data_IF_969316846152
#
_entry.id   IF_969316846152
#
_cell.length_a   1.000
_cell.length_b   1.000
_cell.length_c   1.000
_cell.angle_alpha   90.00
_cell.angle_beta   90.00
_cell.angle_gamma   90.00
#
_symmetry.space_group_name_H-M   'P 1'
#
loop_
_entity.id
_entity.type
_entity.pdbx_description
1 polymer ?
#
# COMPACT_ATOMS: atom_id res chain seq x y z
N UNK A 1 12.68 75.89 12.47
CA UNK A 1 11.37 75.19 12.05
C UNK A 1 11.84 74.13 11.55
N UNK A 2 10.79 72.66 12.66
CA UNK A 2 10.86 71.27 11.86
C UNK A 2 10.62 71.62 10.28
N UNK A 3 10.89 70.79 9.89
CA UNK A 3 10.14 69.53 8.79
C UNK A 3 11.22 68.31 8.45
N UNK A 4 10.97 67.25 8.73
CA UNK A 4 11.29 65.93 8.40
C UNK A 4 10.86 65.54 6.91
N UNK A 5 11.28 64.40 6.68
CA UNK A 5 11.15 63.45 5.49
C UNK A 5 12.27 63.45 3.94
N UNK A 6 12.62 62.15 3.43
CA UNK A 6 12.16 60.97 4.01
C UNK A 6 13.62 60.26 3.08
N UNK A 7 13.97 59.25 3.68
CA UNK A 7 15.28 58.65 2.86
C UNK A 7 14.34 57.60 2.13
N UNK A 8 14.26 57.77 0.80
CA UNK A 8 14.07 57.25 -0.49
C UNK A 8 15.18 56.56 -1.08
N UNK A 9 16.06 55.60 -0.36
CA UNK A 9 16.77 54.79 -0.60
C UNK A 9 15.96 53.97 -1.46
N UNK A 10 16.11 53.88 -3.02
CA UNK A 10 16.03 52.98 -4.06
C UNK A 10 16.52 51.61 -4.18
N UNK A 11 15.70 50.80 -3.12
CA UNK A 11 15.86 49.64 -2.58
C UNK A 11 15.85 49.09 -3.92
N UNK A 12 16.11 49.01 -5.18
CA UNK A 12 16.52 48.02 -6.18
C UNK A 12 16.42 46.76 -5.65
N UNK A 13 15.93 45.82 -5.14
CA UNK A 13 16.16 44.34 -5.25
C UNK A 13 15.02 43.85 -6.06
N UNK A 14 15.47 44.42 -7.25
CA UNK A 14 14.77 43.20 -8.22
C UNK A 14 15.12 41.44 -7.57
N UNK A 15 14.04 41.49 -6.78
CA UNK A 15 13.75 39.41 -6.72
C UNK A 15 13.56 39.37 -7.68
N UNK A 16 14.25 39.13 -8.71
CA UNK A 16 14.43 37.88 -9.62
C UNK A 16 13.18 36.75 -8.76
N UNK A 17 12.07 36.98 -8.76
CA UNK A 17 11.29 35.98 -8.24
C UNK A 17 11.59 34.74 -9.74
N UNK A 18 12.17 33.80 -8.95
CA UNK A 18 11.88 32.46 -10.03
C UNK A 18 10.99 31.82 -9.75
N UNK A 19 10.07 32.32 -10.73
CA UNK A 19 8.39 32.31 -11.22
C UNK A 19 8.93 30.88 -11.93
N UNK A 20 9.18 29.82 -10.55
CA UNK A 20 8.79 28.20 -11.28
C UNK A 20 7.50 28.12 -11.55
N UNK A 21 7.02 28.63 -12.81
CA UNK A 21 6.20 28.20 -13.36
C UNK A 21 6.73 26.60 -13.98
N UNK A 22 6.49 25.95 -12.77
CA UNK A 22 5.93 24.43 -12.73
C UNK A 22 4.57 24.74 -13.89
N UNK A 23 5.08 24.15 -15.14
CA UNK A 23 3.73 23.63 -16.03
C UNK A 23 2.93 23.03 -15.30
N UNK A 24 1.29 22.67 -14.87
CA UNK A 24 1.06 21.86 -14.20
C UNK A 24 1.16 20.42 -14.77
N UNK A 25 1.26 19.45 -14.29
CA UNK A 25 1.28 18.20 -14.69
C UNK A 25 -0.11 18.23 -15.91
N UNK A 26 0.45 17.51 -17.22
CA UNK A 26 -0.86 17.38 -18.14
C UNK A 26 -1.69 16.18 -17.88
N UNK A 27 -3.10 16.36 -17.73
CA UNK A 27 -3.69 15.28 -17.14
C UNK A 27 -3.28 13.87 -17.29
N UNK A 28 -2.53 13.64 -18.55
CA UNK A 28 -1.86 12.03 -18.64
C UNK A 28 -0.88 11.83 -17.86
N UNK A 29 0.15 12.83 -17.81
CA UNK A 29 1.08 12.56 -16.70
C UNK A 29 0.99 12.83 -15.12
N UNK A 30 -0.20 13.17 -14.70
CA UNK A 30 -0.91 12.70 -13.60
C UNK A 30 -1.18 11.40 -13.73
N UNK A 31 -2.33 10.84 -14.36
CA UNK A 31 -2.81 9.71 -14.60
C UNK A 31 -1.27 8.30 -14.50
N UNK A 32 0.00 8.58 -15.41
CA UNK A 32 0.79 7.93 -15.59
C UNK A 32 1.38 7.44 -13.99
N UNK A 33 1.28 8.52 -13.38
CA UNK A 33 2.22 8.71 -11.80
C UNK A 33 1.37 8.13 -10.92
N UNK A 34 0.12 7.95 -11.12
CA UNK A 34 -0.57 7.81 -9.94
C UNK A 34 -0.64 5.75 -10.06
N UNK A 35 -0.72 5.82 -11.72
CA UNK A 35 -0.29 4.19 -11.90
C UNK A 35 0.56 3.45 -11.30
N UNK A 36 1.44 3.95 -11.66
CA UNK A 36 2.88 3.98 -11.01
C UNK A 36 2.97 3.74 -9.86
N UNK A 37 2.56 4.78 -9.15
CA UNK A 37 2.57 4.93 -7.03
C UNK A 37 1.75 3.60 -7.00
N UNK A 38 0.36 3.06 -7.77
CA UNK A 38 -0.03 2.21 -7.18
C UNK A 38 0.38 1.11 -7.17
N UNK A 39 0.87 0.85 -8.27
CA UNK A 39 1.63 -0.47 -8.65
C UNK A 39 2.22 -1.14 -7.76
N UNK A 40 3.39 0.04 -7.35
CA UNK A 40 4.28 0.10 -6.49
C UNK A 40 3.63 -0.25 -5.06
N UNK A 41 3.10 0.53 -4.52
CA UNK A 41 2.08 0.22 -3.49
C UNK A 41 1.30 -1.31 -3.35
N UNK A 42 1.28 -1.62 -4.62
CA UNK A 42 0.35 -3.09 -4.20
C UNK A 42 1.03 -3.98 -4.39
N UNK A 43 2.41 -4.13 -5.27
CA UNK A 43 2.83 -4.85 -5.25
C UNK A 43 4.00 -4.86 -4.20
N UNK A 44 4.34 -3.99 -3.03
CA UNK A 44 5.20 -3.89 -1.59
C UNK A 44 4.28 -4.24 -0.81
N UNK A 45 2.84 -4.10 -1.01
CA UNK A 45 2.00 -4.52 0.03
C UNK A 45 1.48 -5.93 0.52
N UNK A 46 1.65 -6.52 -0.68
CA UNK A 46 1.21 -8.10 -0.98
C UNK A 46 2.66 -8.78 -0.60
N UNK A 47 3.83 -8.33 -1.44
CA UNK A 47 5.20 -8.70 -0.87
C UNK A 47 5.02 -8.73 0.65
N UNK A 48 5.01 -8.22 1.26
CA UNK A 48 5.43 -7.75 2.43
C UNK A 48 4.46 -8.79 3.31
N UNK A 49 2.61 -8.63 2.97
CA UNK A 49 2.42 -10.08 4.02
C UNK A 49 2.48 -11.23 3.47
N UNK A 50 3.34 -11.37 2.44
CA UNK A 50 4.25 -12.78 1.65
C UNK A 50 4.90 -13.12 2.67
N UNK A 51 6.21 -12.59 2.92
CA UNK A 51 6.94 -12.38 3.28
C UNK A 51 7.02 -12.28 5.16
N UNK A 52 6.29 -11.42 5.66
CA UNK A 52 5.56 -11.76 6.84
C UNK A 52 5.17 -13.41 7.47
N UNK A 53 3.95 -13.62 6.61
CA UNK A 53 3.28 -15.03 6.62
C UNK A 53 4.14 -15.99 6.69
N UNK A 54 4.87 -16.12 5.44
CA UNK A 54 6.25 -17.21 5.33
C UNK A 54 7.29 -17.17 6.50
N UNK A 55 7.49 -16.29 7.13
CA UNK A 55 8.25 -16.05 8.27
C UNK A 55 7.38 -16.87 9.70
N UNK A 56 6.10 -16.05 9.53
CA UNK A 56 5.35 -17.10 10.74
C UNK A 56 5.02 -18.47 10.26
N UNK A 57 5.13 -19.12 9.09
CA UNK A 57 4.77 -19.94 8.96
C UNK A 57 5.70 -21.12 9.22
N UNK A 58 7.33 -20.86 9.32
CA UNK A 58 8.00 -21.09 9.78
C UNK A 58 9.04 -21.12 11.16
N UNK A 59 7.81 -20.08 12.21
CA UNK A 59 8.79 -20.01 13.28
C UNK A 59 8.72 -21.20 14.34
N UNK A 60 10.15 -21.31 14.62
CA UNK A 60 10.19 -22.18 15.99
C UNK A 60 10.10 -22.71 17.21
N UNK A 61 10.57 -20.46 17.39
CA UNK A 61 10.97 -20.27 18.90
C UNK A 61 10.15 -19.14 19.01
N UNK A 62 10.59 -18.67 20.37
CA UNK A 62 9.74 -17.17 21.12
C UNK A 62 10.93 -16.28 20.60
N UNK A 63 11.97 -16.46 19.89
CA UNK A 63 12.77 -15.44 20.38
C UNK A 63 12.78 -14.72 19.26
N UNK A 64 12.37 -15.59 17.92
CA UNK A 64 11.78 -14.80 16.69
C UNK A 64 10.65 -13.66 16.89
N UNK A 65 9.58 -13.86 17.47
CA UNK A 65 8.40 -13.47 17.49
C UNK A 65 8.70 -11.42 17.66
N UNK A 66 9.74 -11.65 18.42
CA UNK A 66 10.02 -10.55 18.53
C UNK A 66 10.42 -8.84 17.62
N UNK A 67 11.00 -10.08 16.67
CA UNK A 67 11.32 -9.32 15.28
C UNK A 67 10.15 -9.89 14.13
N UNK A 68 9.05 -10.74 14.55
CA UNK A 68 8.02 -10.54 13.48
C UNK A 68 7.14 -9.38 14.07
N UNK A 69 7.22 -9.42 15.01
CA UNK A 69 5.93 -8.50 15.99
C UNK A 69 6.49 -6.88 15.19
N UNK A 70 7.77 -6.66 14.99
CA UNK A 70 8.49 -5.06 14.48
C UNK A 70 7.80 -5.07 12.84
N UNK A 71 7.25 -6.34 11.72
CA UNK A 71 7.83 -6.30 10.54
C UNK A 71 6.32 -6.30 10.73
N UNK A 72 5.07 -6.70 11.46
CA UNK A 72 3.68 -6.67 11.14
C UNK A 72 3.48 -5.11 11.97
N UNK A 73 3.62 -4.71 12.95
CA UNK A 73 3.68 -3.40 13.26
C UNK A 73 4.02 -2.32 12.24
N UNK A 74 5.28 -2.58 11.47
CA UNK A 74 5.22 -2.15 10.04
C UNK A 74 4.69 -1.71 9.13
N UNK A 75 3.88 -3.11 8.75
CA UNK A 75 2.80 -3.74 7.92
C UNK A 75 1.34 -2.69 8.38
N UNK A 76 1.12 -2.80 10.06
CA UNK A 76 -0.29 -2.03 10.16
C UNK A 76 -0.04 -0.20 10.40
N UNK A 77 0.96 0.29 10.56
CA UNK A 77 1.07 1.59 10.36
C UNK A 77 0.61 1.80 9.21
N UNK A 78 -0.78 2.96 9.86
CA UNK A 78 -1.53 3.96 9.24
C UNK A 78 -0.25 4.85 7.99
N UNK A 79 -0.44 4.65 6.87
CA UNK A 79 0.22 5.31 5.63
C UNK A 79 -1.03 6.20 5.18
N UNK A 80 -1.03 7.22 5.31
CA UNK A 80 -2.07 8.86 4.97
C UNK A 80 -1.87 8.60 2.98
N UNK A 81 -0.42 7.80 2.78
CA UNK A 81 -0.24 8.38 1.33
C UNK A 81 -0.90 6.86 0.78
N UNK A 82 -1.04 5.87 1.45
CA UNK A 82 -1.64 4.76 0.86
C UNK A 82 -2.48 4.78 -0.33
N UNK A 83 -2.06 4.62 -1.27
CA UNK A 83 -3.08 5.13 -2.27
C UNK A 83 -4.33 4.15 -2.54
N UNK A 84 -4.80 2.80 -1.65
CA UNK A 84 -5.92 1.98 -1.36
C UNK A 84 -6.47 3.04 -0.67
N UNK A 85 -6.58 3.50 0.00
CA UNK A 85 -7.19 4.76 1.35
C UNK A 85 -7.77 5.44 -0.08
N UNK A 86 -6.85 6.62 -0.67
CA UNK A 86 -6.88 8.25 -1.40
C UNK A 86 -7.76 7.40 -2.61
N UNK A 87 -7.85 6.46 -3.44
CA UNK A 87 -8.54 5.24 -4.36
C UNK A 87 -9.89 5.27 -3.72
N UNK A 88 -10.46 4.65 -2.45
CA UNK A 88 -11.39 4.56 -2.09
C UNK A 88 -11.98 6.00 -1.42
N UNK A 89 -11.33 7.30 -2.00
CA UNK A 89 -12.21 8.92 -1.05
C UNK A 89 -12.46 9.44 -1.89
N UNK A 90 -11.51 8.78 -3.00
CA UNK A 90 -11.68 10.22 -4.38
C UNK A 90 -12.17 9.77 -5.60
N UNK A 91 -13.42 9.79 -6.22
CA UNK A 91 -13.78 9.19 -7.88
C UNK A 91 -13.23 9.18 -8.52
N UNK A 92 -12.16 10.32 -9.11
CA UNK A 92 -11.46 10.49 -9.78
C UNK A 92 -10.21 9.86 -10.19
N UNK A 93 -9.72 9.63 -8.49
CA UNK A 93 -8.79 8.97 -8.88
C UNK A 93 -9.18 7.57 -8.62
N UNK A 94 -10.08 7.13 -8.34
CA UNK A 94 -10.50 5.55 -8.17
C UNK A 94 -10.34 4.77 -9.92
N UNK A 95 -10.99 5.92 -10.75
CA UNK A 95 -11.48 5.16 -12.21
C UNK A 95 -9.60 4.93 -12.70
N UNK A 96 -9.11 5.82 -12.41
CA UNK A 96 -7.13 6.04 -12.73
C UNK A 96 -6.68 4.52 -12.77
N UNK A 97 -6.76 3.99 -11.68
CA UNK A 97 -5.67 2.82 -10.57
C UNK A 97 -6.07 1.65 -10.91
N UNK A 98 -7.27 0.97 -11.07
CA UNK A 98 -8.03 -0.61 -11.52
C UNK A 98 -8.70 0.00 -12.52
N UNK A 99 -8.92 -1.58 -12.90
CA UNK A 99 -10.20 -1.81 -13.73
C UNK A 99 -11.25 -1.80 -12.65
N UNK A 100 -12.40 -0.97 -13.37
CA UNK A 100 -13.33 -0.97 -12.26
C UNK A 100 -14.11 -2.24 -11.42
N UNK A 101 -13.77 -3.50 -12.22
CA UNK A 101 -13.98 -4.06 -12.18
C UNK A 101 -13.49 -5.46 -10.94
N UNK A 102 -12.24 -4.54 -10.52
CA UNK A 102 -11.24 -5.47 -9.38
C UNK A 102 -10.99 -4.11 -8.13
N UNK A 103 -11.59 -2.64 -8.73
CA UNK A 103 -11.12 -2.66 -7.47
C UNK A 103 -11.83 -2.78 -6.10
N UNK A 104 -13.37 -3.17 -5.85
CA UNK A 104 -13.82 -4.00 -4.93
C UNK A 104 -13.18 -5.39 -4.09
N UNK A 105 -12.69 -6.29 -5.08
CA UNK A 105 -11.76 -7.28 -4.89
C UNK A 105 -9.98 -6.84 -3.89
N UNK A 106 -9.60 -5.96 -4.68
CA UNK A 106 -8.53 -4.67 -3.85
C UNK A 106 -8.61 -4.32 -2.97
N UNK A 107 -9.66 -3.57 -2.51
CA UNK A 107 -10.25 -3.24 -1.60
C UNK A 107 -10.16 -4.39 -0.40
N UNK A 108 -10.87 -5.40 -0.66
CA UNK A 108 -11.29 -6.65 -0.13
C UNK A 108 -10.09 -7.12 0.92
N UNK A 109 -9.29 -7.78 -0.28
CA UNK A 109 -7.72 -7.99 0.17
C UNK A 109 -6.63 -7.49 0.92
N UNK A 110 -6.48 -5.64 0.77
CA UNK A 110 -6.42 -5.08 1.60
C UNK A 110 -6.95 -5.19 3.03
N UNK A 111 -8.04 -5.31 3.70
CA UNK A 111 -9.43 -5.24 4.43
C UNK A 111 -8.59 -6.79 4.92
N UNK A 112 -8.68 -7.39 4.32
CA UNK A 112 -8.61 -8.80 4.94
C UNK A 112 -6.76 -9.38 5.17
N UNK A 113 -5.99 -8.36 4.01
CA UNK A 113 -4.69 -8.64 5.16
C UNK A 113 -4.14 -8.08 6.50
N UNK A 114 -5.11 -6.39 6.64
CA UNK A 114 -4.76 -6.25 8.12
C UNK A 114 -5.42 -6.59 8.84
N UNK A 115 -6.64 -7.17 8.63
CA UNK A 115 -7.85 -8.07 9.91
C UNK A 115 -6.40 -9.22 10.05
N UNK A 116 -6.19 -10.02 9.46
CA UNK A 116 -5.84 -10.98 9.26
C UNK A 116 -4.59 -10.84 10.69
N UNK A 117 -3.18 -9.80 10.12
CA UNK A 117 -2.33 -9.59 10.59
C UNK A 117 -2.40 -8.32 12.24
N UNK A 118 -3.46 -7.79 12.03
CA UNK A 118 -4.09 -7.95 13.64
C UNK A 118 -4.39 -9.39 14.85
N UNK A 119 -5.01 -10.24 14.06
CA UNK A 119 -5.44 -11.16 14.96
C UNK A 119 -3.94 -11.83 15.30
N UNK A 120 -3.02 -11.88 14.23
CA UNK A 120 -1.67 -12.38 14.66
C UNK A 120 -0.82 -11.47 15.38
N UNK A 121 -1.04 -10.28 15.33
CA UNK A 121 -0.52 -9.55 16.39
C UNK A 121 -0.99 -9.72 17.87
N UNK A 122 -1.89 -10.27 18.38
CA UNK A 122 -2.39 -10.12 19.20
C UNK A 122 -1.67 -11.47 19.80
N UNK A 123 -1.47 -12.47 19.00
CA UNK A 123 -0.95 -13.77 19.50
C UNK A 123 0.46 -13.75 19.50
N UNK A 124 0.99 -12.96 19.05
CA UNK A 124 2.31 -12.35 18.81
C UNK A 124 3.19 -11.57 20.15
N UNK A 125 1.69 -10.72 20.50
CA UNK A 125 2.11 -9.98 21.98
C UNK A 125 1.61 -10.87 22.98
N UNK A 126 0.99 -12.13 22.91
CA UNK A 126 0.58 -12.80 24.10
C UNK A 126 1.71 -14.09 24.04
N UNK A 127 2.75 -14.02 23.18
CA UNK A 127 3.54 -14.48 23.26
C UNK A 127 3.28 -15.88 22.64
N UNK A 128 2.31 -16.10 22.33
CA UNK A 128 1.49 -17.54 22.21
C UNK A 128 2.03 -18.82 20.74
N UNK A 129 3.65 -18.88 21.12
CA UNK A 129 3.73 -19.62 20.00
C UNK A 129 3.40 -20.95 19.55
N UNK A 130 2.51 -21.56 20.40
CA UNK A 130 1.53 -22.89 20.31
C UNK A 130 0.14 -22.56 19.03
N UNK A 131 -0.06 -21.41 19.34
CA UNK A 131 -1.61 -21.14 18.44
C UNK A 131 -0.85 -20.67 17.18
N UNK A 132 -0.30 -20.21 16.99
CA UNK A 132 0.80 -19.46 15.77
C UNK A 132 1.48 -20.98 14.94
N UNK A 133 2.44 -21.72 15.65
CA UNK A 133 2.34 -23.23 15.17
C UNK A 133 1.14 -23.90 14.50
N UNK A 134 0.19 -23.57 15.38
CA UNK A 134 -1.42 -24.25 14.92
C UNK A 134 -1.92 -23.50 13.53
N UNK A 135 -1.25 -22.62 13.27
CA UNK A 135 -1.76 -22.01 11.61
C UNK A 135 -0.83 -22.10 10.37
N UNK A 136 0.54 -22.57 11.19
CA UNK A 136 1.67 -22.72 10.12
C UNK A 136 0.81 -23.41 8.75
N UNK A 137 0.15 -24.18 8.18
CA UNK A 137 -0.59 -24.91 6.75
C UNK A 137 -1.47 -23.38 6.39
N UNK A 138 -2.10 -22.68 6.64
CA UNK A 138 -2.34 -21.66 6.50
C UNK A 138 -2.03 -20.15 6.32
N UNK A 139 -0.94 -20.15 7.44
CA UNK A 139 0.00 -18.77 6.72
C UNK A 139 1.14 -19.40 5.17
N UNK A 140 1.06 -20.76 5.40
CA UNK A 140 1.65 -20.98 4.33
C UNK A 140 1.09 -20.76 3.07
N UNK A 141 -0.11 -21.38 2.89
CA UNK A 141 -1.45 -21.25 1.84
C UNK A 141 -1.68 -19.98 1.85
N UNK A 142 -1.31 -19.16 2.57
CA UNK A 142 -1.76 -17.67 2.39
C UNK A 142 -0.57 -16.94 1.57
N UNK A 143 0.81 -17.54 2.68
CA UNK A 143 1.99 -16.73 1.52
C UNK A 143 2.05 -17.42 0.13
N UNK A 144 2.25 -18.45 0.23
CA UNK A 144 1.55 -19.35 -1.89
C UNK A 144 0.69 -17.91 -2.67
N UNK A 145 -0.25 -18.15 -1.95
CA UNK A 145 -1.50 -17.20 -3.00
C UNK A 145 -0.90 -15.86 -3.06
N UNK A 146 -0.46 -15.08 -2.08
CA UNK A 146 0.01 -13.66 -2.18
C UNK A 146 1.35 -13.90 -3.26
N UNK A 147 2.03 -14.69 -3.45
CA UNK A 147 3.25 -14.68 -4.65
C UNK A 147 2.77 -14.80 -5.69
N UNK A 148 1.34 -15.85 -5.89
CA UNK A 148 0.55 -15.78 -7.53
C UNK A 148 0.27 -14.40 -7.77
N UNK A 149 -0.43 -13.66 -6.69
CA UNK A 149 -1.05 -12.16 -7.18
C UNK A 149 -0.18 -11.07 -7.43
N UNK A 150 1.21 -11.46 -7.19
CA UNK A 150 1.83 -10.09 -6.96
C UNK A 150 3.07 -10.05 -8.35
N UNK A 151 2.12 -10.14 -9.39
CA UNK A 151 2.67 -10.10 -10.79
C UNK A 151 1.82 -8.69 -11.66
N UNK A 152 2.71 -8.56 -12.65
CA UNK A 152 2.01 -7.00 -13.85
C UNK A 152 1.01 -7.87 -14.63
N UNK A 153 0.24 -8.79 -14.12
CA UNK A 153 -1.65 -9.11 -14.42
C UNK A 153 -2.60 -8.34 -14.57
N UNK A 154 -2.36 -7.56 -13.44
CA UNK A 154 -3.16 -6.50 -12.09
C UNK A 154 -2.90 -4.97 -13.39
N UNK A 155 -2.14 -5.00 -14.06
CA UNK A 155 -1.65 -3.92 -15.13
C UNK A 155 -1.47 -3.95 -16.58
N UNK A 156 -2.11 -5.20 -16.93
CA UNK A 156 -2.02 -5.51 -18.69
C UNK A 156 -2.97 -5.45 -19.09
N UNK A 157 -2.88 -4.29 -20.39
CA UNK A 157 -3.67 -4.07 -21.00
C UNK A 157 -4.64 -5.37 -21.87
N UNK A 158 -4.23 -6.47 -21.64
CA UNK A 158 -4.60 -7.75 -21.77
C UNK A 158 -5.96 -8.05 -21.18
N UNK A 159 -6.74 -8.31 -21.80
CA UNK A 159 -7.88 -9.04 -21.17
C UNK A 159 -7.96 -10.45 -20.34
N UNK A 160 -7.24 -11.46 -21.12
CA UNK A 160 -7.20 -12.36 -20.89
C UNK A 160 -6.49 -12.23 -19.55
N UNK A 161 -5.56 -12.12 -19.38
CA UNK A 161 -4.31 -11.71 -18.12
C UNK A 161 -5.33 -10.98 -17.17
N UNK A 162 -6.47 -9.87 -17.44
CA UNK A 162 -6.82 -8.98 -16.39
C UNK A 162 -8.06 -10.04 -15.77
N UNK A 163 -8.49 -10.84 -16.65
CA UNK A 163 -9.50 -11.89 -16.25
C UNK A 163 -9.39 -13.11 -15.32
N UNK A 164 -7.93 -13.93 -15.69
CA UNK A 164 -7.17 -14.47 -15.01
C UNK A 164 -6.61 -14.05 -13.75
N UNK A 165 -6.11 -13.04 -13.46
CA UNK A 165 -5.81 -11.98 -12.14
C UNK A 165 -7.28 -12.36 -11.31
N UNK A 166 -8.12 -11.60 -11.99
CA UNK A 166 -9.55 -11.46 -11.13
C UNK A 166 -9.53 -12.76 -10.39
N UNK A 167 -9.65 -13.95 -10.85
CA UNK A 167 -9.76 -15.32 -10.52
C UNK A 167 -9.47 -15.95 -9.52
N UNK A 168 -7.93 -15.27 -9.43
CA UNK A 168 -6.61 -15.45 -8.46
C UNK A 168 -7.28 -14.83 -7.13
N UNK A 169 -7.24 -13.78 -7.53
CA UNK A 169 -7.43 -12.23 -6.39
C UNK A 169 -8.77 -12.88 -5.90
N UNK A 170 -9.54 -13.54 -6.08
CA UNK A 170 -11.21 -14.26 -5.95
C UNK A 170 -11.02 -15.39 -4.98
N UNK A 171 -9.76 -15.98 -4.74
CA UNK A 171 -9.67 -16.83 -4.84
C UNK A 171 -8.41 -16.64 -3.44
N UNK A 172 -7.67 -15.71 -3.60
CA UNK A 172 -7.25 -15.22 -2.39
C UNK A 172 -8.02 -14.69 -1.55
N UNK A 173 -8.48 -14.13 -1.71
CA UNK A 173 -9.95 -13.33 -0.99
C UNK A 173 -10.73 -14.45 -0.20
N UNK A 174 -11.16 -15.39 -0.52
CA UNK A 174 -11.76 -16.38 -0.26
C UNK A 174 -10.65 -17.66 0.84
N UNK A 175 -9.61 -17.40 0.70
CA UNK A 175 -8.62 -18.25 1.17
C UNK A 175 -8.50 -17.55 3.16
N UNK A 176 -8.73 -16.75 2.92
CA UNK A 176 -8.73 -15.96 4.56
C UNK A 176 -9.80 -16.56 5.35
N UNK A 177 -9.46 -16.69 6.69
CA UNK A 177 -10.05 -17.18 7.85
C UNK A 177 -11.05 -16.32 8.16
N UNK A 178 -12.79 -16.36 8.04
CA UNK A 178 -13.68 -15.95 8.47
C UNK A 178 -13.16 -15.42 10.31
#
# INVERSE_FOLDING_TARGET
MKRSFSIIFGLSLILTSCSTTSSEPTHNQFEITLTDVFKHQHTSSVYQFELITKELSNVKDKERLAYLSGMIDSYLIPNPLFLPSIIFTNEETKQMIADEQLQSEIVTLYQNKKEYLKKIQSLVNENNLMEIQGKQDELKKLSELMGKINDDRLFSNDKQKADSYKKDLETVIQAFPK
#
